data_IF_658827662584
#
_entry.id   IF_658827662584
#
_cell.length_a   1.000
_cell.length_b   1.000
_cell.length_c   1.000
_cell.angle_alpha   90.00
_cell.angle_beta   90.00
_cell.angle_gamma   90.00
#
_symmetry.space_group_name_H-M   'P 1'
#
loop_
_entity.id
_entity.type
_entity.pdbx_description
1 polymer ?
#
# COMPACT_ATOMS: atom_id res chain seq x y z
N UNK A 1 1.26 5.91 19.16
CA UNK A 1 0.22 5.15 17.68
C UNK A 1 0.91 4.72 16.65
N UNK A 2 0.53 4.07 15.64
CA UNK A 2 1.37 3.57 14.56
C UNK A 2 0.48 4.42 13.66
N UNK A 3 0.95 4.90 12.81
CA UNK A 3 0.69 5.49 12.05
C UNK A 3 0.29 4.78 10.27
N UNK A 4 -1.24 5.04 9.61
CA UNK A 4 -1.57 4.16 8.56
C UNK A 4 -2.19 5.25 8.14
N UNK A 5 -1.73 5.19 6.37
CA UNK A 5 -3.03 6.13 5.43
C UNK A 5 -4.27 5.29 5.40
N UNK A 6 -5.23 5.94 5.37
CA UNK A 6 -6.52 5.54 4.67
C UNK A 6 -6.56 5.29 3.32
N UNK A 7 -7.42 5.10 2.65
CA UNK A 7 -8.27 4.53 1.50
C UNK A 7 -8.33 6.16 0.97
N UNK A 8 -7.50 6.06 -0.66
CA UNK A 8 -8.26 8.23 -0.93
C UNK A 8 -9.73 8.19 -1.85
N UNK A 9 -10.36 8.72 -1.09
CA UNK A 9 -11.80 8.80 -1.81
C UNK A 9 -12.18 9.34 -2.88
N UNK A 10 -10.91 10.15 -3.09
CA UNK A 10 -11.30 10.42 -4.79
C UNK A 10 -9.92 9.77 -5.66
N UNK A 11 -9.96 8.71 -4.99
CA UNK A 11 -8.82 8.08 -5.86
C UNK A 11 -7.53 8.22 -5.43
N UNK A 12 -6.70 6.81 -6.00
CA UNK A 12 -4.91 7.19 -6.03
C UNK A 12 -4.54 7.93 -6.81
N UNK A 13 -2.94 7.70 -6.77
CA UNK A 13 -1.68 7.91 -7.46
C UNK A 13 -1.95 7.16 -9.32
N UNK A 14 -2.30 6.38 -8.86
CA UNK A 14 -2.48 5.45 -10.39
C UNK A 14 -3.58 5.94 -10.98
N UNK A 15 -3.47 6.50 -12.46
CA UNK A 15 -4.84 6.68 -13.23
C UNK A 15 -4.63 5.96 -14.82
N UNK A 16 -6.08 5.85 -15.36
CA UNK A 16 -6.12 4.83 -16.24
C UNK A 16 -6.75 6.01 -16.94
N UNK A 17 -5.81 6.00 -17.98
CA UNK A 17 -6.57 6.96 -19.15
C UNK A 17 -6.59 6.76 -20.94
N UNK A 18 -7.50 7.23 -21.46
CA UNK A 18 -8.29 6.90 -22.61
C UNK A 18 -7.41 7.40 -23.46
N UNK A 19 -6.91 6.76 -24.78
CA UNK A 19 -6.17 8.34 -25.98
C UNK A 19 -7.29 8.33 -26.70
N UNK A 20 -6.90 9.77 -27.17
CA UNK A 20 -7.70 10.12 -28.09
C UNK A 20 -7.49 10.11 -29.33
N UNK A 21 -6.88 9.02 -29.59
CA UNK A 21 -6.69 7.87 -30.85
C UNK A 21 -7.05 6.55 -30.75
N UNK A 22 -7.88 6.30 -29.79
CA UNK A 22 -7.85 4.97 -29.86
C UNK A 22 -8.97 4.65 -30.57
N UNK A 23 -8.98 3.36 -31.57
CA UNK A 23 -9.92 2.68 -32.42
C UNK A 23 -11.24 2.52 -31.88
N UNK A 24 -10.82 2.02 -30.39
CA UNK A 24 -12.01 2.10 -29.80
C UNK A 24 -12.31 2.07 -28.27
N UNK A 25 -12.76 3.40 -28.01
CA UNK A 25 -12.69 4.48 -26.47
C UNK A 25 -13.51 3.25 -25.86
N UNK A 26 -14.79 3.33 -26.53
CA UNK A 26 -15.81 2.81 -25.74
C UNK A 26 -15.77 0.99 -25.22
N UNK A 27 -15.11 0.69 -25.61
CA UNK A 27 -14.84 -1.04 -25.40
C UNK A 27 -13.23 -0.59 -23.90
N UNK A 28 -12.51 0.15 -24.36
CA UNK A 28 -11.34 0.19 -23.31
C UNK A 28 -12.39 1.19 -21.77
N UNK A 29 -13.05 2.46 -21.83
CA UNK A 29 -14.11 2.61 -21.10
C UNK A 29 -14.50 1.17 -20.45
N UNK A 30 -14.90 0.42 -21.15
CA UNK A 30 -15.95 -0.74 -20.80
C UNK A 30 -15.18 -2.02 -19.83
N UNK A 31 -13.78 -1.85 -20.56
CA UNK A 31 -12.51 -2.75 -19.49
C UNK A 31 -12.31 -2.54 -18.62
N UNK A 32 -12.56 -0.99 -18.38
CA UNK A 32 -11.25 -0.17 -17.28
C UNK A 32 -12.33 -0.32 -16.16
N UNK A 33 -13.72 -0.24 -16.28
CA UNK A 33 -14.91 -0.47 -15.54
C UNK A 33 -15.25 -1.99 -15.15
N UNK A 34 -15.17 -2.87 -16.08
CA UNK A 34 -14.88 -3.98 -15.54
C UNK A 34 -13.77 -3.89 -14.18
N UNK A 35 -12.95 -3.64 -14.57
CA UNK A 35 -11.31 -4.00 -13.50
C UNK A 35 -11.79 -3.40 -12.17
N UNK A 36 -12.91 -2.42 -12.15
CA UNK A 36 -13.43 -2.30 -10.50
C UNK A 36 -14.94 -3.07 -10.13
N UNK A 37 -15.18 -4.13 -11.00
CA UNK A 37 -15.99 -5.04 -10.43
C UNK A 37 -15.70 -6.08 -9.53
N UNK A 38 -16.02 -6.76 -8.79
CA UNK A 38 -15.50 -8.22 -8.11
C UNK A 38 -14.96 -8.56 -8.87
N UNK A 39 -15.41 -9.20 -9.95
CA UNK A 39 -14.73 -10.00 -10.82
C UNK A 39 -13.19 -9.31 -11.75
N UNK A 40 -13.18 -8.73 -12.21
CA UNK A 40 -12.17 -7.64 -12.50
C UNK A 40 -11.15 -7.25 -10.71
N UNK A 41 -11.71 -7.01 -9.73
CA UNK A 41 -10.68 -7.06 -9.09
C UNK A 41 -9.86 -8.13 -8.54
N UNK A 42 -10.60 -9.37 -8.50
CA UNK A 42 -10.04 -10.55 -8.22
C UNK A 42 -8.97 -11.25 -9.28
N UNK A 43 -9.47 -10.69 -10.72
CA UNK A 43 -8.89 -10.92 -11.79
C UNK A 43 -7.53 -10.29 -12.08
N UNK A 44 -7.53 -8.87 -11.32
CA UNK A 44 -6.41 -8.42 -12.26
C UNK A 44 -5.33 -8.16 -11.33
N UNK A 45 -5.30 -9.01 -10.57
CA UNK A 45 -4.25 -9.31 -8.99
C UNK A 45 -2.85 -9.04 -9.35
N UNK A 46 -2.25 -8.33 -9.35
CA UNK A 46 -0.41 -7.98 -9.20
C UNK A 46 0.43 -9.54 -8.42
N UNK A 47 1.62 -9.69 -8.69
CA UNK A 47 2.07 -11.05 -8.32
C UNK A 47 2.85 -10.64 -6.66
N UNK A 48 2.78 -9.92 -6.10
CA UNK A 48 2.57 -9.12 -5.32
C UNK A 48 1.31 -8.60 -4.22
N UNK A 49 0.38 -9.20 -5.33
CA UNK A 49 -1.29 -8.49 -4.72
C UNK A 49 -1.78 -9.74 -3.90
N UNK A 50 -2.41 -9.51 -3.01
CA UNK A 50 -3.25 -10.21 -2.09
C UNK A 50 -4.36 -10.89 -2.37
N UNK A 51 -4.38 -10.84 -3.55
CA UNK A 51 -6.17 -11.09 -4.61
C UNK A 51 -6.20 -12.76 -4.70
N UNK A 52 -7.15 -12.86 -4.22
CA UNK A 52 -7.32 -14.54 -4.53
C UNK A 52 -6.95 -14.90 -5.54
N UNK A 53 -7.11 -14.39 -6.79
CA UNK A 53 -7.36 -14.49 -8.20
C UNK A 53 -8.94 -14.78 -8.33
N UNK A 54 -9.26 -15.49 -9.75
CA UNK A 54 -10.47 -15.55 -10.32
C UNK A 54 -11.36 -16.50 -9.27
N UNK A 55 -12.32 -16.51 -8.68
CA UNK A 55 -13.09 -17.54 -8.41
C UNK A 55 -13.31 -18.72 -9.17
N UNK A 56 -13.64 -19.72 -8.29
CA UNK A 56 -13.60 -21.24 -9.17
C UNK A 56 -12.18 -21.62 -9.88
N UNK A 57 -11.23 -20.83 -9.95
CA UNK A 57 -9.91 -20.94 -10.38
C UNK A 57 -8.90 -21.60 -8.94
N UNK A 58 -8.98 -20.39 -8.34
CA UNK A 58 -8.15 -20.64 -6.58
C UNK A 58 -8.98 -20.25 -5.36
N UNK A 59 -9.98 -20.43 -5.41
CA UNK A 59 -10.93 -20.32 -4.33
C UNK A 59 -12.94 -20.68 -4.81
N UNK A 60 -13.45 -20.89 -4.03
CA UNK A 60 -14.42 -21.04 -4.29
C UNK A 60 -15.01 -20.14 -3.01
N UNK A 61 -16.62 -19.47 -3.02
CA UNK A 61 -17.73 -19.08 -2.31
C UNK A 61 -18.68 -20.23 -1.53
N UNK A 62 -18.27 -21.01 -0.82
CA UNK A 62 -19.29 -22.23 -0.10
C UNK A 62 -20.14 -21.42 1.27
N UNK A 63 -20.99 -22.29 1.71
CA UNK A 63 -21.96 -22.05 2.43
C UNK A 63 -21.13 -21.40 4.02
N UNK A 64 -20.00 -21.58 3.77
CA UNK A 64 -18.86 -21.31 5.30
C UNK A 64 -18.13 -19.88 4.86
N UNK A 65 -18.91 -19.34 3.51
CA UNK A 65 -18.10 -17.82 2.85
C UNK A 65 -16.85 -18.74 2.12
N UNK A 66 -15.70 -17.56 1.58
CA UNK A 66 -14.98 -17.82 0.83
C UNK A 66 -13.63 -18.66 1.18
N UNK A 67 -13.15 -19.38 0.39
CA UNK A 67 -11.98 -20.24 0.95
C UNK A 67 -11.43 -20.83 -0.13
N UNK A 68 -9.83 -20.51 0.09
CA UNK A 68 -8.82 -21.18 -0.83
C UNK A 68 -8.95 -22.78 -1.40
N UNK A 69 -9.55 -23.10 -2.79
CA UNK A 69 -9.46 -24.54 -2.79
C UNK A 69 -8.20 -25.18 -3.00
N UNK A 70 -8.48 -26.54 -3.22
CA UNK A 70 -7.05 -27.36 -3.50
C UNK A 70 -5.83 -26.44 -4.39
N UNK A 71 -6.51 -25.95 -5.55
CA UNK A 71 -5.10 -25.45 -6.87
C UNK A 71 -4.69 -23.93 -5.97
N UNK A 72 -5.96 -23.35 -5.33
CA UNK A 72 -5.38 -22.13 -4.66
C UNK A 72 -4.00 -22.27 -3.07
N UNK A 73 -4.32 -23.34 -2.75
CA UNK A 73 -3.43 -23.80 -1.75
C UNK A 73 -2.17 -23.96 -2.17
N UNK A 74 -2.04 -24.73 -2.95
CA UNK A 74 -0.88 -25.19 -4.00
C UNK A 74 -0.06 -23.64 -4.40
N UNK A 75 -0.66 -22.79 -5.12
CA UNK A 75 -0.16 -21.89 -5.29
C UNK A 75 0.22 -20.50 -4.73
N UNK A 76 -0.86 -20.32 -3.66
CA UNK A 76 -0.20 -19.55 -2.39
C UNK A 76 0.32 -19.52 -1.43
N UNK A 77 0.69 -21.38 -0.70
CA UNK A 77 1.52 -22.01 -0.07
C UNK A 77 2.69 -22.63 -0.35
N UNK A 78 2.92 -23.04 -1.59
CA UNK A 78 4.26 -23.26 -1.91
C UNK A 78 4.95 -22.63 -3.10
N UNK A 79 3.84 -21.42 -3.56
CA UNK A 79 4.76 -20.64 -4.39
C UNK A 79 4.48 -21.19 -6.06
N UNK A 80 4.26 -22.00 -6.57
CA UNK A 80 4.06 -22.73 -8.03
C UNK A 80 2.25 -23.36 -8.32
N UNK A 81 2.18 -23.08 -9.27
CA UNK A 81 0.99 -23.99 -9.97
C UNK A 81 0.72 -23.71 -11.24
N UNK A 82 0.53 -25.01 -11.91
CA UNK A 82 0.11 -25.22 -13.09
C UNK A 82 -0.96 -25.24 -13.67
N UNK A 83 -1.79 -23.92 -13.89
CA UNK A 83 -3.29 -23.46 -14.27
C UNK A 83 -4.07 -24.91 -14.63
N UNK A 84 -5.02 -25.28 -14.78
CA UNK A 84 -5.91 -26.26 -15.29
C UNK A 84 -5.92 -25.88 -17.32
N UNK A 85 -5.83 -27.02 -18.07
CA UNK A 85 -5.89 -26.57 -19.35
C UNK A 85 -7.45 -26.16 -19.75
N UNK A 86 -8.79 -26.06 -19.23
CA UNK A 86 -9.81 -25.74 -19.25
C UNK A 86 -9.55 -24.31 -19.27
N UNK A 87 -8.41 -23.48 -18.20
CA UNK A 87 -8.31 -22.39 -17.86
C UNK A 87 -7.04 -21.36 -18.80
N UNK A 88 -6.62 -22.30 -19.54
CA UNK A 88 -5.79 -22.16 -20.60
C UNK A 88 -4.14 -22.47 -20.47
N UNK A 89 -3.69 -23.60 -18.86
CA UNK A 89 -2.67 -24.09 -18.80
C UNK A 89 -1.43 -22.57 -18.45
N UNK A 90 -0.34 -23.37 -17.94
CA UNK A 90 0.81 -22.71 -17.77
C UNK A 90 0.92 -22.10 -16.59
N UNK A 91 1.94 -21.91 -15.99
CA UNK A 91 2.04 -21.24 -14.77
C UNK A 91 1.29 -20.16 -14.26
N UNK A 92 0.55 -20.19 -12.94
CA UNK A 92 -0.44 -19.29 -12.52
C UNK A 92 0.30 -18.12 -12.50
N UNK A 93 1.38 -17.54 -12.43
CA UNK A 93 2.24 -16.27 -12.39
C UNK A 93 2.68 -15.71 -13.46
N UNK A 94 2.40 -17.02 -14.51
CA UNK A 94 2.65 -16.05 -15.78
C UNK A 94 1.23 -15.30 -15.89
N UNK A 95 0.05 -15.37 -15.60
CA UNK A 95 -1.45 -14.98 -15.42
C UNK A 95 -1.71 -13.80 -14.89
N UNK A 96 -0.81 -12.98 -13.70
CA UNK A 96 -0.89 -12.16 -13.02
C UNK A 96 -1.37 -10.71 -14.21
N UNK A 97 -1.64 -9.81 -14.11
CA UNK A 97 -2.00 -8.82 -14.09
C UNK A 97 -0.68 -8.26 -14.87
N UNK A 98 -0.85 -7.56 -15.97
CA UNK A 98 0.29 -7.13 -16.54
C UNK A 98 0.42 -5.29 -16.66
N UNK A 99 -0.91 -5.32 -16.17
CA UNK A 99 -1.61 -3.95 -16.11
C UNK A 99 -0.93 -3.54 -14.96
N UNK A 100 -0.30 -4.34 -13.96
CA UNK A 100 0.36 -3.77 -12.45
C UNK A 100 -0.52 -2.88 -11.42
N UNK A 101 -1.29 -2.31 -11.99
CA UNK A 101 -2.39 -1.20 -11.19
C UNK A 101 -3.72 -1.98 -10.49
N UNK A 102 -3.88 -1.36 -9.04
CA UNK A 102 -4.99 -2.05 -8.43
C UNK A 102 -6.10 -1.19 -8.58
N UNK A 103 -7.21 -1.62 -9.07
CA UNK A 103 -8.36 -0.25 -9.23
C UNK A 103 -9.18 -0.04 -7.72
N UNK A 104 -8.91 -1.37 -7.00
CA UNK A 104 -9.53 -1.42 -5.78
C UNK A 104 -8.52 -2.14 -4.62
N UNK A 105 -8.96 -1.75 -3.21
CA UNK A 105 -7.72 -1.87 -2.77
C UNK A 105 -8.29 -3.45 -2.00
N UNK A 106 -7.18 -4.31 -2.26
CA UNK A 106 -7.22 -5.74 -1.80
C UNK A 106 -8.07 -6.21 -0.20
N UNK A 107 -7.71 -5.09 0.69
CA UNK A 107 -8.44 -5.05 1.95
C UNK A 107 -9.69 -4.15 1.69
N UNK A 108 -10.52 -3.85 0.53
CA UNK A 108 -11.51 -3.43 0.94
C UNK A 108 -12.80 -4.42 0.65
N UNK A 109 -14.21 -4.43 1.07
CA UNK A 109 -15.20 -5.43 1.44
C UNK A 109 -15.30 -5.91 -0.52
N UNK A 110 -15.66 -7.30 -0.48
CA UNK A 110 -15.99 -7.89 -1.47
C UNK A 110 -17.73 -8.01 -1.43
N UNK A 111 -18.32 -7.18 -2.25
CA UNK A 111 -19.40 -6.92 -2.14
C UNK A 111 -20.09 -8.73 -2.21
N UNK A 112 -19.44 -9.44 -3.25
CA UNK A 112 -20.09 -10.84 -3.30
C UNK A 112 -20.20 -11.60 -2.01
N UNK A 113 -19.07 -11.48 -1.87
CA UNK A 113 -18.84 -12.17 -0.08
C UNK A 113 -18.70 -11.85 1.60
N UNK A 114 -19.03 -10.26 1.24
CA UNK A 114 -18.94 -9.74 2.34
C UNK A 114 -17.52 -9.53 3.64
N UNK A 115 -16.48 -10.29 2.36
CA UNK A 115 -15.15 -10.27 3.67
C UNK A 115 -14.25 -9.48 1.87
N UNK A 116 -13.14 -9.09 2.84
CA UNK A 116 -12.20 -8.18 2.01
C UNK A 116 -11.46 -9.23 0.72
N UNK A 117 -11.46 -8.37 -0.18
CA UNK A 117 -10.94 -8.97 -1.70
C UNK A 117 -9.36 -10.18 -1.42
N UNK A 118 -8.80 -9.79 -0.31
CA UNK A 118 -7.47 -10.17 0.26
C UNK A 118 -7.76 -11.77 1.20
N UNK A 119 -7.40 -12.65 0.38
CA UNK A 119 -7.93 -14.37 1.11
C UNK A 119 -7.26 -14.36 2.37
N UNK A 120 -5.59 -13.39 2.90
CA UNK A 120 -5.05 -13.56 3.60
C UNK A 120 -6.02 -12.97 5.15
N UNK A 121 -7.02 -12.44 4.96
CA UNK A 121 -7.74 -11.92 5.93
C UNK A 121 -9.61 -12.59 6.25
N UNK A 122 -9.35 -13.76 5.34
CA UNK A 122 -9.98 -14.19 4.99
C UNK A 122 -10.50 -15.58 6.56
N UNK A 123 -11.16 -15.79 7.19
CA UNK A 123 -11.33 -16.69 8.43
C UNK A 123 -10.79 -17.86 8.29
N UNK A 124 -11.59 -18.58 6.87
CA UNK A 124 -10.73 -19.47 6.19
C UNK A 124 -9.48 -20.20 6.11
N UNK A 125 -8.71 -18.91 5.52
CA UNK A 125 -7.22 -18.94 5.57
C UNK A 125 -6.30 -18.94 6.65
N UNK A 126 -7.22 -18.00 8.33
CA UNK A 126 -6.65 -17.59 9.47
C UNK A 126 -6.95 -19.07 10.20
N UNK A 127 -7.24 -20.07 9.65
CA UNK A 127 -7.87 -21.34 10.11
C UNK A 127 -6.77 -22.14 9.45
N UNK A 128 -6.77 -22.19 8.27
CA UNK A 128 -5.50 -22.95 7.62
C UNK A 128 -4.30 -22.77 8.18
N UNK A 129 -3.99 -21.36 8.68
CA UNK A 129 -2.48 -21.66 8.52
C UNK A 129 -2.19 -21.36 10.27
N UNK A 130 -3.33 -21.51 11.17
CA UNK A 130 -3.12 -21.36 12.50
C UNK A 130 -1.78 -23.05 12.92
N UNK A 131 -1.23 -22.12 13.56
CA UNK A 131 -0.08 -22.52 14.41
C UNK A 131 0.09 -22.85 16.15
N UNK A 132 0.55 -23.54 16.76
CA UNK A 132 0.65 -23.76 18.15
C UNK A 132 1.52 -21.82 18.73
N UNK A 133 2.36 -21.88 17.64
CA UNK A 133 3.09 -20.12 18.25
C UNK A 133 2.09 -19.22 17.92
N UNK A 134 1.50 -19.19 16.72
CA UNK A 134 -0.13 -18.16 16.57
C UNK A 134 -1.31 -18.21 17.73
N UNK A 135 -1.28 -19.34 18.38
CA UNK A 135 -2.27 -19.44 19.49
C UNK A 135 -1.77 -18.35 20.70
N UNK A 136 -0.17 -19.50 20.97
CA UNK A 136 0.93 -18.76 22.11
C UNK A 136 0.53 -16.87 21.81
N UNK A 137 0.67 -16.48 21.05
CA UNK A 137 0.53 -15.00 20.69
C UNK A 137 -0.51 -14.35 20.92
N UNK A 138 -1.75 -15.08 20.09
CA UNK A 138 -2.82 -14.83 20.24
C UNK A 138 -3.64 -14.77 21.69
N UNK A 139 -3.25 -15.60 22.72
CA UNK A 139 -3.12 -15.82 24.20
C UNK A 139 -2.90 -14.41 24.85
N UNK A 140 -1.34 -14.45 24.56
CA UNK A 140 -0.43 -13.19 24.95
C UNK A 140 -0.83 -11.72 24.60
N UNK A 141 -2.03 -11.49 23.48
CA UNK A 141 -2.12 -10.49 22.87
C UNK A 141 -3.75 -10.35 23.31
N UNK A 142 -4.13 -11.21 24.42
CA UNK A 142 -5.62 -10.58 24.70
C UNK A 142 -6.76 -11.25 23.74
N UNK A 143 -6.44 -12.24 23.45
CA UNK A 143 -7.08 -13.14 22.24
C UNK A 143 -7.08 -12.25 20.62
N UNK A 144 -6.08 -11.45 20.73
CA UNK A 144 -6.61 -10.73 19.10
C UNK A 144 -6.01 -11.78 17.94
N UNK A 145 -6.58 -11.88 16.69
CA UNK A 145 -5.90 -12.59 15.59
C UNK A 145 -4.75 -12.46 14.95
N UNK A 146 -4.62 -10.99 15.05
CA UNK A 146 -3.30 -10.38 14.00
C UNK A 146 -3.45 -8.81 14.97
N UNK A 147 -1.70 -8.31 14.38
CA UNK A 147 -1.54 -7.06 14.48
C UNK A 147 -3.07 -5.80 14.46
N UNK A 148 -3.34 -5.81 13.53
CA UNK A 148 -4.38 -4.91 13.50
C UNK A 148 -5.58 -5.04 14.23
N UNK A 149 -6.04 -5.87 14.47
CA UNK A 149 -7.05 -6.25 15.65
C UNK A 149 -6.69 -5.69 17.06
N UNK A 150 -5.23 -6.34 17.66
CA UNK A 150 -4.60 -5.77 18.99
C UNK A 150 -4.35 -4.10 18.76
N UNK A 151 -3.80 -3.90 17.51
CA UNK A 151 -3.31 -2.51 17.80
C UNK A 151 -4.86 -1.37 17.94
N UNK A 152 -5.95 -2.01 17.20
CA UNK A 152 -7.42 -1.53 17.48
C UNK A 152 -7.76 -1.50 18.92
N UNK A 153 -8.09 -2.63 19.53
CA UNK A 153 -8.43 -3.04 21.04
C UNK A 153 -7.63 -2.15 21.56
N UNK A 154 -6.21 -1.54 21.51
CA UNK A 154 -5.93 -0.50 22.86
C UNK A 154 -5.67 0.54 22.13
N UNK A 155 -6.30 0.62 20.97
CA UNK A 155 -5.72 2.30 20.36
C UNK A 155 -4.63 3.16 20.38
N UNK A 156 -4.28 2.10 19.94
CA UNK A 156 -2.60 1.97 19.10
C UNK A 156 -2.65 2.48 17.71
N UNK A 157 -4.10 2.37 16.97
CA UNK A 157 -3.55 2.70 15.42
C UNK A 157 -4.05 4.08 15.30
N UNK A 158 -3.68 4.89 14.30
CA UNK A 158 -3.50 6.32 14.19
C UNK A 158 -3.65 5.98 12.68
N UNK A 159 -5.50 6.22 11.60
CA UNK A 159 -5.35 6.46 10.60
C UNK A 159 -5.70 7.74 9.92
N UNK A 160 -4.89 7.98 9.18
CA UNK A 160 -4.95 9.33 8.80
C UNK A 160 -6.41 9.28 7.30
N UNK A 161 -7.56 10.14 6.99
CA UNK A 161 -7.89 9.91 5.99
C UNK A 161 -7.36 10.23 4.67
N UNK A 162 -7.87 9.95 3.89
CA UNK A 162 -6.76 9.92 2.48
C UNK A 162 -7.65 11.02 2.19
N UNK A 163 -5.91 11.79 1.51
CA UNK A 163 -6.93 13.19 0.60
C UNK A 163 -6.18 13.20 -0.93
N UNK A 164 -6.62 13.39 -1.83
CA UNK A 164 -6.17 13.83 -2.70
C UNK A 164 -5.34 14.75 -2.74
N UNK A 165 -4.12 15.10 -2.25
CA UNK A 165 -3.55 16.09 -2.34
C UNK A 165 -2.01 15.89 -3.08
N UNK A 166 -1.72 16.73 -4.15
CA UNK A 166 -0.80 17.12 -4.91
C UNK A 166 -0.30 18.31 -3.95
N UNK A 167 0.91 17.94 -3.67
CA UNK A 167 2.07 19.07 -3.48
C UNK A 167 2.24 20.14 -4.63
N UNK A 168 2.44 21.42 -4.71
CA UNK A 168 2.87 22.27 -6.09
C UNK A 168 4.27 21.55 -5.92
N UNK A 169 4.81 21.99 -7.34
CA UNK A 169 6.30 22.11 -7.57
C UNK A 169 7.14 22.87 -6.91
N UNK A 170 8.38 22.65 -6.45
CA UNK A 170 9.07 23.47 -6.15
C UNK A 170 9.64 24.22 -7.20
N UNK A 171 9.55 25.55 -6.55
CA UNK A 171 9.91 26.64 -7.17
C UNK A 171 11.99 26.03 -7.60
N UNK A 172 12.14 26.61 -9.01
CA UNK A 172 13.94 26.43 -9.28
C UNK A 172 14.77 27.12 -8.33
N UNK A 173 14.34 28.18 -7.03
CA UNK A 173 15.44 28.60 -5.98
C UNK A 173 15.56 27.33 -5.16
N UNK A 174 13.82 26.91 -4.53
CA UNK A 174 13.79 25.76 -3.62
C UNK A 174 14.37 24.51 -4.08
N UNK A 175 14.37 23.91 -5.54
CA UNK A 175 15.07 22.88 -5.60
C UNK A 175 16.05 23.08 -6.17
N UNK A 176 16.90 23.97 -6.38
CA UNK A 176 18.44 23.67 -6.24
C UNK A 176 18.91 23.79 -4.72
N UNK A 177 17.95 25.37 -3.65
CA UNK A 177 18.69 24.67 -2.70
C UNK A 177 18.59 23.31 -1.72
N UNK A 178 17.21 22.32 -2.40
CA UNK A 178 16.70 21.40 -2.03
C UNK A 178 18.13 20.13 -2.26
N UNK A 179 18.30 20.46 -3.19
CA UNK A 179 19.15 19.39 -3.72
C UNK A 179 20.38 19.63 -3.38
N UNK A 180 21.46 20.56 -3.05
CA UNK A 180 22.50 20.91 -2.33
C UNK A 180 22.54 20.59 -1.03
N UNK A 181 21.21 20.87 -0.16
CA UNK A 181 21.11 20.47 1.03
C UNK A 181 21.30 18.95 1.23
N UNK A 182 20.65 18.42 0.06
CA UNK A 182 20.46 16.80 0.40
C UNK A 182 22.01 16.28 -0.10
N UNK A 183 22.47 17.07 -0.72
CA UNK A 183 24.07 16.36 -0.78
C UNK A 183 24.90 16.50 -0.01
N UNK A 184 24.71 17.69 0.92
CA UNK A 184 25.11 17.63 2.22
C UNK A 184 25.30 16.68 3.13
N UNK A 185 23.53 16.24 3.43
CA UNK A 185 23.13 15.61 4.01
C UNK A 185 23.86 14.00 4.13
N UNK A 186 23.31 13.13 2.47
CA UNK A 186 24.04 12.72 2.04
C UNK A 186 25.46 12.36 2.90
N UNK A 187 26.30 13.43 1.78
CA UNK A 187 27.75 13.17 2.41
C UNK A 187 28.11 13.01 4.00
N UNK A 188 27.28 13.66 4.49
CA UNK A 188 27.96 14.05 6.48
C UNK A 188 27.28 12.89 6.88
N UNK A 189 26.21 12.23 6.60
CA UNK A 189 25.55 11.28 7.42
C UNK A 189 26.49 10.24 7.17
N UNK A 190 27.15 9.86 5.63
CA UNK A 190 27.94 8.89 5.60
C UNK A 190 29.29 8.83 6.35
N UNK A 191 30.02 10.72 6.59
CA UNK A 191 31.01 10.38 7.54
C UNK A 191 31.19 10.72 9.00
N UNK A 192 29.70 10.14 9.14
CA UNK A 192 29.09 10.21 10.43
C UNK A 192 29.06 9.03 11.09
N UNK A 193 28.59 8.14 9.71
CA UNK A 193 28.46 6.31 10.22
C UNK A 193 30.14 5.82 10.24
N UNK A 194 31.12 6.53 9.77
CA UNK A 194 32.13 5.75 10.08
C UNK A 194 32.96 6.63 10.84
N UNK A 195 32.45 7.72 11.95
CA UNK A 195 33.47 8.40 12.65
C UNK A 195 34.06 7.47 13.65
N UNK A 196 35.38 7.89 13.99
CA UNK A 196 35.81 6.85 14.65
C UNK A 196 35.70 7.17 16.63
N UNK A 197 35.25 7.94 16.85
CA UNK A 197 34.84 7.89 17.80
C UNK A 197 33.50 9.00 18.53
N UNK A 198 32.85 9.11 19.23
CA UNK A 198 31.93 9.89 19.55
C UNK A 198 32.00 11.54 19.32
N UNK A 199 33.49 11.75 19.39
CA UNK A 199 33.65 13.40 19.03
C UNK A 199 33.97 13.83 17.96
N UNK A 200 34.26 12.67 17.04
CA UNK A 200 34.37 13.12 15.94
C UNK A 200 32.82 12.60 14.89
N UNK A 201 31.79 11.90 15.75
CA UNK A 201 30.82 11.88 15.47
C UNK A 201 30.34 13.60 15.38
N UNK A 202 30.25 14.40 16.69
CA UNK A 202 29.83 15.27 16.76
C UNK A 202 30.00 16.76 16.06
N UNK A 203 31.60 16.65 15.85
CA UNK A 203 32.06 17.80 15.09
C UNK A 203 31.39 17.63 13.70
N UNK A 204 31.56 16.26 13.06
CA UNK A 204 31.05 15.95 11.62
C UNK A 204 29.10 16.60 11.89
N UNK A 205 28.72 16.22 12.98
CA UNK A 205 27.40 16.73 13.07
C UNK A 205 27.14 18.47 13.11
N UNK A 206 27.86 18.68 13.76
CA UNK A 206 27.76 20.24 13.91
C UNK A 206 28.09 21.34 13.19
N UNK A 207 29.13 20.18 11.77
CA UNK A 207 29.76 20.79 10.79
C UNK A 207 28.55 20.60 9.76
N UNK A 208 27.86 19.66 9.25
CA UNK A 208 26.65 19.40 8.92
C UNK A 208 25.50 19.91 8.42
N UNK A 209 25.36 20.61 10.52
CA UNK A 209 23.79 21.38 10.37
C UNK A 209 24.48 22.75 9.87
N UNK A 210 26.05 23.55 10.28
CA UNK A 210 25.67 24.43 9.71
C UNK A 210 25.82 24.74 7.99
N UNK A 211 26.72 23.63 7.53
CA UNK A 211 26.98 23.99 6.23
C UNK A 211 25.25 23.83 5.81
N UNK A 212 24.32 23.04 6.14
CA UNK A 212 23.14 22.40 5.48
C UNK A 212 21.99 23.94 5.78
N UNK A 213 22.28 24.64 6.33
CA UNK A 213 21.80 25.61 6.80
C UNK A 213 21.84 26.99 6.27
N UNK A 214 23.57 26.92 5.97
CA UNK A 214 24.10 27.44 5.08
C UNK A 214 23.79 27.81 3.46
N UNK A 215 23.09 26.36 3.17
CA UNK A 215 22.53 26.39 2.24
C UNK A 215 20.94 26.47 1.77
N UNK A 216 21.03 26.67 2.82
CA UNK A 216 19.23 27.22 3.15
C UNK A 216 18.82 26.56 3.50
N UNK A 217 18.51 25.11 3.86
CA UNK A 217 18.02 24.18 4.81
C UNK A 217 16.22 25.01 5.43
N UNK A 218 16.59 26.01 6.13
CA UNK A 218 15.24 26.84 6.84
C UNK A 218 14.12 26.92 5.30
N UNK A 219 14.64 27.47 4.38
CA UNK A 219 13.58 28.14 3.66
C UNK A 219 12.70 26.87 2.54
N UNK A 220 14.14 25.65 2.59
CA UNK A 220 13.52 24.41 1.99
C UNK A 220 12.23 23.70 3.45
N UNK A 221 12.73 24.11 4.76
CA UNK A 221 12.03 23.13 5.59
C UNK A 221 10.68 24.49 5.91
N UNK A 222 10.76 25.28 5.74
CA UNK A 222 9.37 26.10 5.59
C UNK A 222 8.50 25.88 4.42
N UNK A 223 8.82 25.38 3.38
CA UNK A 223 8.22 25.09 2.46
C UNK A 223 7.70 23.96 2.29
N UNK A 224 8.56 22.71 3.17
CA UNK A 224 7.92 21.56 3.41
C UNK A 224 6.56 22.10 4.31
N UNK A 225 6.76 22.37 5.70
CA UNK A 225 5.77 22.48 6.33
C UNK A 225 5.08 23.50 5.69
N UNK A 226 4.73 24.57 4.95
CA UNK A 226 3.73 24.63 4.25
C UNK A 226 2.82 23.64 3.70
N UNK A 227 3.62 22.54 2.72
CA UNK A 227 2.69 21.61 2.01
C UNK A 227 2.25 20.69 3.20
N UNK A 228 2.98 19.85 3.97
CA UNK A 228 2.47 19.30 5.15
C UNK A 228 1.36 19.85 5.96
N UNK A 229 0.86 21.12 6.02
CA UNK A 229 -0.09 21.57 6.64
C UNK A 229 -1.24 22.11 5.37
N UNK A 230 -0.66 21.95 4.56
CA UNK A 230 -1.68 21.84 3.50
C UNK A 230 -2.36 20.25 3.20
N UNK A 231 -1.54 19.62 3.38
CA UNK A 231 -1.79 18.43 3.60
C UNK A 231 -2.89 17.33 4.24
N UNK A 232 -2.84 18.34 5.58
CA UNK A 232 -3.38 18.15 6.82
C UNK A 232 -4.52 18.91 6.43
N UNK A 233 -4.72 20.09 6.48
CA UNK A 233 -5.77 20.67 5.96
C UNK A 233 -6.84 19.71 5.48
N UNK A 234 -6.35 19.31 3.84
CA UNK A 234 -6.98 18.51 2.99
C UNK A 234 -7.89 17.03 3.42
N UNK A 235 -6.81 16.53 4.15
CA UNK A 235 -7.43 15.28 4.95
C UNK A 235 -8.63 15.38 6.06
N UNK A 236 -8.62 16.72 7.22
CA UNK A 236 -9.81 17.59 8.11
C UNK A 236 -10.89 18.01 7.24
N UNK A 237 -10.44 18.55 6.00
CA UNK A 237 -11.57 19.03 5.28
C UNK A 237 -12.50 17.33 4.72
N UNK A 238 -11.41 16.07 4.14
CA UNK A 238 -12.44 15.27 3.88
C UNK A 238 -12.80 14.12 4.99
N UNK A 239 -12.30 14.37 6.62
CA UNK A 239 -13.13 13.96 7.88
C UNK A 239 -14.20 14.52 8.05
N UNK A 240 -14.35 16.12 7.57
CA UNK A 240 -15.48 16.44 7.56
C UNK A 240 -16.61 16.34 7.25
N UNK A 241 -16.33 16.06 5.82
CA UNK A 241 -17.68 15.49 4.64
C UNK A 241 -17.89 14.08 4.93
N UNK A 242 -17.10 13.25 5.43
CA UNK A 242 -17.30 11.74 5.36
C UNK A 242 -16.93 11.01 6.54
N UNK A 243 -16.11 12.13 7.50
CA UNK A 243 -15.92 11.53 8.95
C UNK A 243 -17.58 11.25 9.75
N UNK A 244 -18.31 10.57 9.27
CA UNK A 244 -19.04 9.99 10.64
C UNK A 244 -18.88 9.35 11.91
#
# INVERSE_FOLDING_TARGET
KIFSYGAELYGGKQILAIGSKAEDPERIAAFIDWLYSPEGVNSNGSQTGASAGPEGLTWDNGADGPALNDFGREVFLTGEGTVPEEWGGGSFFDGVSALNVSAVLPASENPDTGLAFSYQTWPSYAALVETPLSQAWSTKMGGAQNGIEFLTANNQLSVAPGASFTAPADSSQIEAQRNQVKAEIVQGSWQMIFAANEGEFESLWTNLQSKAKGLGYEDVLAFDMENAQAQADARAAVLAEFGG
#
